data_IF_876492616385
#
_entry.id   IF_876492616385
#
_cell.length_a   1.000
_cell.length_b   1.000
_cell.length_c   1.000
_cell.angle_alpha   90.00
_cell.angle_beta   90.00
_cell.angle_gamma   90.00
#
_symmetry.space_group_name_H-M   'P 1'
#
loop_
_entity.id
_entity.type
_entity.pdbx_description
1 polymer ?
#
# COMPACT_ATOMS: atom_id res chain seq x y z
N UNK A 1 17.38 0.85 22.61
CA UNK A 1 17.94 -0.30 22.23
C UNK A 1 19.08 -0.71 23.67
N UNK A 2 19.94 -2.14 23.20
CA UNK A 2 20.66 -2.94 24.34
C UNK A 2 22.32 -2.58 23.98
N UNK A 3 23.45 -2.90 24.34
CA UNK A 3 24.67 -2.89 23.90
C UNK A 3 24.58 -3.98 23.48
N UNK A 4 23.95 -5.21 23.26
CA UNK A 4 23.92 -6.37 22.49
C UNK A 4 23.30 -6.13 21.16
N UNK A 5 22.34 -5.33 21.06
CA UNK A 5 22.00 -5.13 19.98
C UNK A 5 22.50 -3.57 18.95
N UNK A 6 23.29 -3.38 20.03
CA UNK A 6 24.11 -2.36 19.06
C UNK A 6 25.25 -2.76 18.74
N UNK A 7 25.80 -3.95 19.37
CA UNK A 7 27.05 -4.60 18.79
C UNK A 7 26.63 -5.39 17.37
N UNK A 8 25.17 -6.22 17.22
CA UNK A 8 24.71 -7.13 16.06
C UNK A 8 24.49 -5.43 14.89
N UNK A 9 23.89 -4.78 14.97
CA UNK A 9 23.56 -3.94 14.34
C UNK A 9 25.06 -3.38 13.48
N UNK A 10 25.93 -2.74 14.27
CA UNK A 10 27.10 -2.93 13.98
C UNK A 10 27.61 -3.54 13.24
N UNK A 11 28.03 -4.86 13.51
CA UNK A 11 28.34 -5.97 12.53
C UNK A 11 27.65 -5.97 11.36
N UNK A 12 26.62 -5.75 11.41
CA UNK A 12 26.02 -6.04 9.87
C UNK A 12 26.16 -4.70 8.56
N UNK A 13 27.12 -3.42 9.28
CA UNK A 13 27.49 -2.34 8.04
C UNK A 13 26.42 -1.63 7.92
N UNK A 14 26.71 -0.66 7.40
CA UNK A 14 25.96 0.21 6.95
C UNK A 14 24.66 -0.42 6.14
N UNK A 15 23.45 0.61 5.93
CA UNK A 15 22.23 -0.25 4.98
C UNK A 15 21.56 0.75 5.01
N UNK A 16 20.59 0.54 4.09
CA UNK A 16 19.48 1.95 3.59
C UNK A 16 18.61 2.22 5.37
N UNK A 17 18.87 1.41 6.31
CA UNK A 17 17.93 1.96 7.48
C UNK A 17 19.46 1.59 9.08
N UNK A 18 20.43 1.79 8.17
CA UNK A 18 21.98 1.93 9.45
C UNK A 18 23.25 2.77 8.89
N UNK A 19 23.56 4.01 9.52
CA UNK A 19 24.26 4.75 8.91
C UNK A 19 25.38 5.22 9.96
N UNK A 20 27.01 4.59 9.77
CA UNK A 20 27.59 5.09 10.50
C UNK A 20 27.85 6.69 10.96
N UNK A 21 28.25 7.14 11.79
CA UNK A 21 29.30 8.40 12.07
C UNK A 21 30.26 8.43 13.00
N UNK A 22 32.03 8.57 12.56
CA UNK A 22 32.24 9.03 13.91
C UNK A 22 32.61 9.94 14.46
N UNK A 23 32.20 11.45 13.72
CA UNK A 23 31.72 12.94 14.45
C UNK A 23 30.24 13.09 13.91
N UNK A 24 29.99 14.28 14.74
CA UNK A 24 28.50 14.59 13.70
C UNK A 24 28.94 15.57 13.18
N UNK A 25 28.47 15.16 11.34
CA UNK A 25 28.33 15.55 10.20
C UNK A 25 28.46 17.32 10.25
N UNK A 26 29.00 18.14 9.52
CA UNK A 26 28.26 19.35 8.97
C UNK A 26 26.25 19.64 9.07
N UNK A 27 25.89 20.81 9.71
CA UNK A 27 24.77 20.97 9.76
C UNK A 27 23.84 20.38 8.83
N UNK A 28 24.09 20.44 7.17
CA UNK A 28 23.32 19.99 5.99
C UNK A 28 23.18 18.80 5.96
N UNK A 29 24.43 18.29 5.78
CA UNK A 29 24.68 16.78 5.73
C UNK A 29 23.82 15.94 6.97
N UNK A 30 23.94 16.41 8.01
CA UNK A 30 22.72 15.79 8.62
C UNK A 30 21.20 15.96 9.05
N UNK A 31 21.39 17.10 8.03
CA UNK A 31 19.67 17.16 7.04
C UNK A 31 19.38 16.75 6.04
N UNK A 32 20.21 16.32 5.57
CA UNK A 32 20.09 15.68 4.49
C UNK A 32 19.83 14.03 4.44
N UNK A 33 20.62 13.36 5.67
CA UNK A 33 20.27 12.03 6.22
C UNK A 33 19.14 11.43 6.98
N UNK A 34 18.72 12.87 7.52
CA UNK A 34 17.01 12.77 8.20
C UNK A 34 15.99 12.82 7.14
N UNK A 35 16.41 13.71 6.59
CA UNK A 35 15.35 13.87 5.11
C UNK A 35 15.23 12.73 4.40
N UNK A 36 16.61 12.07 4.05
CA UNK A 36 16.58 10.79 3.19
C UNK A 36 15.79 9.59 4.43
N UNK A 37 16.18 9.29 5.20
CA UNK A 37 15.61 8.47 6.22
C UNK A 37 14.08 8.18 6.10
N UNK A 38 13.70 9.69 7.10
CA UNK A 38 12.24 10.25 6.95
C UNK A 38 11.27 9.72 5.71
N UNK A 39 12.02 10.08 4.37
CA UNK A 39 11.04 10.37 3.09
C UNK A 39 10.93 8.39 2.75
N UNK A 40 12.16 7.63 2.99
CA UNK A 40 12.67 6.43 2.72
C UNK A 40 11.66 5.21 3.61
N UNK A 41 12.61 4.56 5.06
CA UNK A 41 11.74 3.19 5.43
C UNK A 41 12.68 4.14 7.05
N UNK A 42 12.43 4.91 7.59
CA UNK A 42 13.08 5.93 8.75
C UNK A 42 14.37 4.80 8.80
N UNK A 43 15.12 4.81 10.52
CA UNK A 43 16.21 3.91 10.47
C UNK A 43 16.90 4.48 11.83
N UNK A 44 18.07 4.60 11.94
CA UNK A 44 19.45 4.54 12.83
C UNK A 44 20.47 4.97 12.76
N UNK A 45 20.72 6.43 13.05
CA UNK A 45 22.03 7.29 12.59
C UNK A 45 23.49 7.02 13.90
N UNK A 46 24.24 5.93 13.79
CA UNK A 46 25.00 6.20 15.01
C UNK A 46 26.36 6.82 14.83
N UNK A 47 26.72 7.83 16.36
CA UNK A 47 27.85 8.35 16.25
C UNK A 47 28.97 7.79 17.39
N UNK A 48 29.85 8.33 17.12
CA UNK A 48 30.67 7.46 17.78
C UNK A 48 31.53 6.19 17.04
N UNK A 49 30.75 5.80 15.93
CA UNK A 49 31.41 4.81 15.12
C UNK A 49 32.01 5.11 13.48
N UNK A 50 32.79 4.47 13.38
CA UNK A 50 33.87 4.68 12.35
C UNK A 50 32.98 4.19 10.79
N UNK A 51 32.53 5.16 10.07
CA UNK A 51 31.65 5.19 8.66
C UNK A 51 32.11 3.32 8.24
N UNK A 52 33.29 3.65 7.68
CA UNK A 52 33.71 1.79 6.88
C UNK A 52 34.12 0.92 7.88
N UNK A 53 34.90 1.02 8.97
CA UNK A 53 34.94 0.08 9.70
C UNK A 53 34.29 -1.09 10.60
N UNK A 54 33.13 0.41 11.34
CA UNK A 54 32.54 -0.24 12.21
C UNK A 54 32.96 -0.07 13.55
N UNK A 55 34.25 0.60 13.58
CA UNK A 55 35.47 0.40 14.91
C UNK A 55 34.86 1.62 15.84
N UNK A 56 34.24 1.54 17.08
CA UNK A 56 33.65 2.47 18.21
C UNK A 56 34.96 3.04 18.60
N UNK A 57 34.70 4.64 18.15
CA UNK A 57 35.54 5.52 18.74
C UNK A 57 35.02 6.30 20.01
N UNK A 58 34.00 6.00 19.96
CA UNK A 58 32.85 6.36 21.13
C UNK A 58 32.77 8.35 21.22
N UNK A 59 32.24 8.75 22.06
CA UNK A 59 31.81 10.20 22.24
C UNK A 59 31.95 10.74 23.27
N UNK A 60 32.33 11.86 23.84
CA UNK A 60 32.71 12.53 25.27
C UNK A 60 31.11 12.89 25.85
N UNK A 61 30.97 13.32 27.32
CA UNK A 61 29.78 13.62 27.47
C UNK A 61 28.74 15.07 26.94
N UNK A 62 30.43 16.11 26.49
CA UNK A 62 30.39 17.68 26.20
C UNK A 62 29.82 17.27 24.42
N UNK A 63 30.28 16.73 24.19
CA UNK A 63 29.88 16.17 22.52
C UNK A 63 28.64 15.95 22.69
N UNK A 64 28.04 14.59 23.34
CA UNK A 64 26.90 14.15 23.28
C UNK A 64 25.92 15.50 23.58
N UNK A 65 25.72 16.33 24.59
CA UNK A 65 25.14 17.26 24.60
C UNK A 65 25.28 18.12 23.67
N UNK A 66 26.36 18.42 22.96
CA UNK A 66 26.65 19.45 21.86
C UNK A 66 25.63 18.69 20.43
N UNK A 67 25.90 17.62 20.61
CA UNK A 67 25.34 16.80 19.07
C UNK A 67 23.74 16.86 19.22
N UNK A 68 23.30 16.54 20.15
CA UNK A 68 21.86 15.95 20.75
C UNK A 68 21.07 17.80 20.34
N UNK A 69 21.60 18.82 20.86
CA UNK A 69 21.25 20.27 20.90
C UNK A 69 21.66 20.00 19.09
N UNK A 70 22.11 20.19 18.46
CA UNK A 70 22.19 20.45 17.00
C UNK A 70 21.40 19.68 16.25
N UNK A 71 21.13 18.08 16.36
CA UNK A 71 20.26 17.39 15.73
C UNK A 71 18.81 18.07 16.04
N UNK A 72 18.19 18.19 17.19
CA UNK A 72 16.61 18.75 17.35
C UNK A 72 16.44 19.99 16.67
N UNK A 73 17.37 20.90 16.50
CA UNK A 73 17.67 22.28 15.69
C UNK A 73 17.69 21.52 14.63
N UNK A 74 18.32 21.60 13.69
CA UNK A 74 18.20 20.56 12.47
C UNK A 74 17.22 20.25 12.05
N UNK A 75 16.44 18.89 13.07
CA UNK A 75 15.27 18.69 13.14
C UNK A 75 13.59 19.56 12.92
N UNK A 76 14.31 20.31 13.37
CA UNK A 76 12.82 21.84 13.44
C UNK A 76 12.73 22.48 12.82
N UNK A 77 14.22 22.34 11.78
CA UNK A 77 14.23 23.26 10.67
C UNK A 77 13.92 22.65 9.56
N UNK A 78 13.46 21.42 9.33
CA UNK A 78 13.06 20.53 8.45
C UNK A 78 11.20 20.71 7.90
N UNK A 79 11.34 20.34 6.83
CA UNK A 79 10.00 20.47 6.21
C UNK A 79 9.15 19.37 5.94
N UNK A 80 8.31 19.25 6.50
CA UNK A 80 7.55 19.38 7.68
C UNK A 80 9.10 19.01 8.75
N UNK A 81 8.74 19.68 9.90
CA UNK A 81 9.84 18.87 10.96
C UNK A 81 9.57 17.41 11.11
N UNK A 82 10.66 17.38 11.74
CA UNK A 82 10.65 15.88 11.96
C UNK A 82 11.14 15.78 13.69
N UNK A 83 10.26 14.84 14.08
CA UNK A 83 10.54 14.51 15.03
C UNK A 83 11.10 13.49 15.70
N UNK A 84 12.56 13.02 16.39
CA UNK A 84 13.20 12.29 16.59
C UNK A 84 13.20 11.46 18.11
N UNK A 85 14.10 10.65 18.25
CA UNK A 85 14.24 10.02 19.56
C UNK A 85 15.71 9.97 19.55
N UNK A 86 16.49 10.38 20.65
CA UNK A 86 18.15 9.89 21.39
C UNK A 86 18.13 9.22 21.88
N UNK A 87 19.38 8.73 21.91
CA UNK A 87 19.33 7.46 23.49
C UNK A 87 21.09 7.49 23.69
N UNK A 88 21.70 7.45 24.52
CA UNK A 88 23.08 7.34 24.63
C UNK A 88 23.41 5.54 25.05
N UNK A 89 24.02 4.75 24.32
CA UNK A 89 24.56 3.61 24.53
C UNK A 89 25.69 3.56 25.32
N UNK A 90 26.59 3.17 26.36
CA UNK A 90 27.53 2.91 26.81
C UNK A 90 28.00 1.35 26.42
N UNK A 91 29.31 1.18 25.73
CA UNK A 91 29.56 0.21 26.01
C UNK A 91 30.67 -0.45 26.21
N UNK A 92 31.49 -1.02 26.94
CA UNK A 92 32.72 -1.46 27.50
C UNK A 92 33.52 -2.12 26.35
N UNK A 93 34.55 -1.88 26.15
CA UNK A 93 35.91 -2.56 24.85
C UNK A 93 37.08 -1.72 25.58
N UNK A 94 38.24 -2.96 25.64
CA UNK A 94 39.07 -3.22 26.20
C UNK A 94 39.67 -2.42 27.60
N UNK A 95 38.60 -2.62 28.43
CA UNK A 95 38.58 -2.09 29.68
C UNK A 95 38.36 -0.41 29.73
N UNK A 96 37.96 -0.23 28.79
CA UNK A 96 37.41 1.35 28.37
C UNK A 96 36.17 1.71 28.56
N UNK A 97 35.42 2.36 28.65
CA UNK A 97 33.98 2.74 27.94
C UNK A 97 33.87 4.08 27.14
N UNK A 98 33.34 3.74 25.96
CA UNK A 98 32.81 4.12 24.65
C UNK A 98 31.00 4.70 24.82
N UNK A 99 31.31 5.69 25.05
CA UNK A 99 29.68 5.99 24.76
C UNK A 99 29.16 6.45 22.92
N UNK A 100 27.80 5.80 22.20
CA UNK A 100 27.82 6.13 21.34
C UNK A 100 26.55 6.59 21.76
N UNK A 101 26.14 8.11 20.32
CA UNK A 101 25.14 8.35 20.35
C UNK A 101 23.75 7.84 18.86
N UNK A 102 22.78 7.61 19.48
CA UNK A 102 21.48 6.88 18.62
C UNK A 102 20.55 7.56 18.26
N UNK A 103 20.41 8.07 16.75
CA UNK A 103 19.54 8.68 16.76
C UNK A 103 18.43 7.95 15.77
N UNK A 104 17.08 7.70 16.41
CA UNK A 104 16.40 7.35 15.85
C UNK A 104 15.73 7.71 14.96
N UNK A 105 15.61 7.81 13.75
CA UNK A 105 14.45 8.46 12.44
C UNK A 105 13.14 7.76 12.14
N UNK A 106 12.22 7.66 12.37
CA UNK A 106 11.07 6.92 12.14
C UNK A 106 10.27 7.36 10.30
N UNK A 107 10.02 6.27 9.85
CA UNK A 107 9.91 6.66 8.90
C UNK A 107 8.64 7.81 8.99
N UNK A 108 8.33 8.89 7.70
CA UNK A 108 7.80 10.07 7.83
C UNK A 108 6.62 9.77 7.23
N UNK A 109 5.45 10.24 8.11
CA UNK A 109 3.94 10.18 7.33
C UNK A 109 3.44 11.11 6.70
N UNK A 110 4.33 12.10 6.75
CA UNK A 110 3.60 13.63 6.02
C UNK A 110 4.72 13.63 4.60
N UNK A 111 5.29 13.19 4.25
CA UNK A 111 6.38 13.03 3.00
C UNK A 111 5.61 13.83 1.59
N UNK A 112 6.41 14.59 1.07
CA UNK A 112 7.84 14.53 1.00
C UNK A 112 8.51 15.57 2.03
N UNK A 113 9.71 15.08 3.00
CA UNK A 113 10.19 15.62 4.00
C UNK A 113 11.24 16.53 3.14
N UNK A 114 11.57 17.91 3.37
CA UNK A 114 12.63 18.38 2.53
C UNK A 114 13.65 19.12 3.69
N UNK A 115 14.88 19.75 3.29
CA UNK A 115 15.72 20.45 4.23
C UNK A 115 15.66 21.79 4.09
N UNK A 116 15.96 22.52 5.17
CA UNK A 116 15.64 23.96 4.88
C UNK A 116 16.04 24.95 3.42
N UNK A 117 16.51 24.31 2.42
CA UNK A 117 17.13 24.33 1.41
C UNK A 117 15.69 24.18 0.40
N UNK A 118 15.11 23.64 0.85
CA UNK A 118 14.01 22.69 -0.27
C UNK A 118 14.02 21.25 -0.60
N UNK A 119 15.33 20.60 -0.81
CA UNK A 119 15.54 19.88 -1.21
C UNK A 119 15.03 18.48 -0.38
N UNK A 120 14.83 17.58 -1.60
CA UNK A 120 14.32 16.04 -1.27
C UNK A 120 15.18 15.23 -1.24
N UNK A 121 15.60 14.12 -0.33
CA UNK A 121 16.30 13.14 -0.64
C UNK A 121 15.50 11.94 0.03
N UNK A 122 16.41 10.77 -0.82
CA UNK A 122 15.90 9.59 -0.29
C UNK A 122 16.86 8.61 -0.03
N UNK A 123 16.75 7.22 0.71
CA UNK A 123 17.88 6.27 0.42
C UNK A 123 18.13 5.42 -0.67
N UNK A 124 18.81 5.23 -1.23
CA UNK A 124 19.42 4.42 -1.91
C UNK A 124 20.22 3.43 -1.66
N UNK A 125 20.33 2.40 -0.89
CA UNK A 125 21.16 1.50 -0.40
C UNK A 125 21.83 2.42 1.08
N UNK A 126 23.22 2.22 1.30
CA UNK A 126 23.65 3.00 2.39
C UNK A 126 23.87 4.93 2.30
N UNK A 127 23.39 4.73 0.80
CA UNK A 127 23.45 6.39 0.14
C UNK A 127 22.41 7.38 0.52
N UNK A 128 22.53 8.41 0.30
CA UNK A 128 21.61 9.54 0.45
C UNK A 128 21.38 9.92 -1.27
N UNK A 129 20.23 9.99 -2.13
CA UNK A 129 20.06 10.89 -2.91
C UNK A 129 19.11 11.75 -3.05
N UNK A 130 20.12 12.81 -3.43
CA UNK A 130 18.73 14.09 -4.23
C UNK A 130 18.05 13.70 -5.26
N UNK A 131 16.59 14.03 -4.98
CA UNK A 131 15.35 13.72 -5.84
C UNK A 131 14.87 14.57 -6.54
N UNK A 132 15.05 14.60 -7.57
CA UNK A 132 15.19 15.99 -9.08
C UNK A 132 14.08 15.73 -9.46
N UNK A 133 13.37 14.47 -10.20
CA UNK A 133 12.44 13.63 -11.21
C UNK A 133 11.02 13.69 -10.53
N UNK A 134 9.90 15.04 -11.22
CA UNK A 134 8.88 15.01 -11.02
C UNK A 134 8.33 13.44 -10.42
N UNK A 135 7.91 13.02 -10.63
CA UNK A 135 7.39 11.73 -11.12
C UNK A 135 7.61 10.40 -9.80
N UNK A 136 8.81 10.74 -9.08
CA UNK A 136 9.34 9.93 -7.91
C UNK A 136 9.20 11.22 -7.20
N UNK A 137 9.00 12.01 -7.22
CA UNK A 137 8.42 13.10 -5.65
C UNK A 137 7.06 13.07 -5.87
N UNK A 138 6.25 13.23 -6.72
CA UNK A 138 4.92 12.32 -6.43
C UNK A 138 4.39 11.25 -6.09
N UNK A 139 5.26 10.08 -6.30
CA UNK A 139 5.53 8.76 -5.87
C UNK A 139 5.21 9.20 -4.01
N UNK A 140 6.36 10.13 -3.38
CA UNK A 140 6.45 10.44 -2.31
C UNK A 140 5.08 11.08 -1.55
N UNK A 141 4.11 12.10 -2.82
CA UNK A 141 3.07 12.66 -2.09
C UNK A 141 1.98 11.41 -2.28
N UNK A 142 1.58 10.53 -3.31
CA UNK A 142 1.02 9.41 -2.83
C UNK A 142 1.21 8.46 -1.61
N UNK A 143 2.18 8.23 -1.29
CA UNK A 143 2.66 6.92 -0.03
C UNK A 143 2.34 8.03 1.23
N UNK A 144 1.75 9.11 1.34
CA UNK A 144 1.86 10.10 2.07
C UNK A 144 0.43 10.00 2.96
N UNK A 145 -0.99 9.77 1.12
CA UNK A 145 -1.85 9.94 1.12
C UNK A 145 -2.03 11.28 1.05
N UNK A 146 -1.49 12.27 0.69
CA UNK A 146 -1.62 13.59 0.54
C UNK A 146 -2.11 13.87 -0.80
N UNK A 147 -1.86 12.72 -1.82
CA UNK A 147 -2.39 12.96 -3.09
C UNK A 147 -3.02 11.77 -3.78
N UNK A 148 -4.48 11.60 -3.84
CA UNK A 148 -5.50 10.27 -3.55
C UNK A 148 -5.39 10.21 -5.11
N UNK A 149 -5.41 9.05 -5.63
CA UNK A 149 -5.86 9.02 -7.38
C UNK A 149 -6.96 8.82 -7.50
N UNK A 150 -8.20 8.60 -6.56
CA UNK A 150 -9.59 8.24 -6.72
C UNK A 150 -10.09 9.66 -6.20
N UNK A 151 -10.07 10.42 -5.89
CA UNK A 151 -10.26 11.96 -5.92
C UNK A 151 -10.25 12.66 -6.79
N UNK A 152 -8.61 12.36 -8.04
CA UNK A 152 -8.63 13.63 -8.86
C UNK A 152 -9.66 13.39 -9.85
N UNK A 153 -9.45 14.38 -10.80
CA UNK A 153 -10.18 15.04 -12.15
C UNK A 153 -9.96 13.74 -13.36
N UNK A 154 -10.77 12.89 -14.27
CA UNK A 154 -10.24 12.59 -15.01
C UNK A 154 -10.23 13.11 -16.74
N UNK A 155 -9.69 14.09 -17.09
CA UNK A 155 -9.73 14.92 -18.49
C UNK A 155 -10.13 13.90 -19.39
N UNK A 156 -11.20 15.00 -20.17
CA UNK A 156 -12.16 14.85 -21.08
C UNK A 156 -13.25 13.88 -20.78
N UNK A 157 -13.70 13.38 -19.56
CA UNK A 157 -14.99 13.13 -19.46
C UNK A 157 -15.73 14.46 -19.04
N UNK A 158 -17.14 13.75 -18.67
CA UNK A 158 -17.98 15.14 -18.39
C UNK A 158 -19.37 14.36 -17.79
N UNK A 159 -20.35 14.75 -16.79
CA UNK A 159 -21.67 14.25 -16.89
C UNK A 159 -22.06 13.37 -17.69
N UNK A 160 -22.14 13.50 -19.21
CA UNK A 160 -22.55 13.02 -20.04
C UNK A 160 -21.97 11.21 -19.87
N UNK A 161 -21.20 10.99 -19.02
CA UNK A 161 -20.20 9.91 -19.12
C UNK A 161 -20.88 9.35 -18.16
N UNK A 162 -21.58 9.48 -17.01
CA UNK A 162 -21.95 8.83 -15.97
C UNK A 162 -23.30 8.19 -16.24
N UNK A 163 -23.72 7.04 -16.15
CA UNK A 163 -24.59 6.18 -15.92
C UNK A 163 -25.64 6.46 -14.63
N UNK A 164 -26.52 7.41 -15.28
CA UNK A 164 -27.40 8.24 -14.03
C UNK A 164 -28.18 6.97 -13.52
N UNK A 165 -28.89 5.79 -14.31
CA UNK A 165 -29.51 4.55 -13.13
C UNK A 165 -28.34 4.35 -12.39
N UNK A 166 -27.19 3.83 -12.64
CA UNK A 166 -26.60 3.40 -11.60
C UNK A 166 -26.00 4.12 -10.56
N UNK A 167 -25.85 5.60 -10.72
CA UNK A 167 -26.04 6.66 -9.71
C UNK A 167 -27.00 6.74 -8.99
N UNK A 168 -28.33 6.76 -9.60
CA UNK A 168 -29.62 7.13 -8.70
C UNK A 168 -29.45 5.66 -7.86
N UNK A 169 -29.90 4.70 -8.18
CA UNK A 169 -29.39 3.12 -7.25
C UNK A 169 -28.60 3.69 -5.80
N UNK A 170 -27.45 3.62 -6.34
CA UNK A 170 -26.74 3.55 -5.32
C UNK A 170 -26.93 5.42 -4.43
N UNK A 171 -27.44 6.21 -4.82
CA UNK A 171 -27.95 7.13 -3.88
C UNK A 171 -29.28 7.13 -3.05
N UNK A 172 -30.16 6.26 -3.80
CA UNK A 172 -31.25 5.86 -3.16
C UNK A 172 -30.76 4.75 -1.96
N UNK A 173 -30.04 3.99 -2.64
CA UNK A 173 -29.40 3.17 -1.37
C UNK A 173 -28.42 3.50 -0.06
N UNK A 174 -27.65 4.45 0.25
CA UNK A 174 -26.85 4.86 0.60
C UNK A 174 -28.31 6.13 1.60
N UNK A 175 -29.13 6.90 1.11
CA UNK A 175 -29.42 7.87 1.68
C UNK A 175 -31.08 7.67 2.11
N UNK A 176 -31.92 6.21 1.69
CA UNK A 176 -32.96 5.88 1.65
C UNK A 176 -34.27 6.78 1.12
N UNK A 177 -33.32 7.96 -0.38
CA UNK A 177 -34.52 8.54 -0.54
C UNK A 177 -33.81 8.92 -1.70
N UNK A 178 -34.49 9.19 -3.34
CA UNK A 178 -33.96 9.81 -4.21
C UNK A 178 -32.72 11.15 -3.77
N UNK A 179 -32.00 11.79 -5.28
CA UNK A 179 -31.64 12.72 -4.81
C UNK A 179 -32.92 14.32 -4.99
N UNK A 180 -33.64 13.93 -6.03
CA UNK A 180 -34.71 14.95 -6.04
C UNK A 180 -35.65 15.33 -5.14
N UNK A 181 -36.54 13.84 -3.87
CA UNK A 181 -36.94 13.52 -2.57
C UNK A 181 -36.20 14.50 -1.62
N UNK A 182 -35.04 14.83 -1.61
CA UNK A 182 -34.11 15.64 -0.81
C UNK A 182 -33.70 16.90 -1.35
N UNK A 183 -34.32 17.61 -2.30
CA UNK A 183 -34.14 19.12 -2.87
C UNK A 183 -33.29 19.05 -4.26
N UNK A 184 -32.29 18.26 -4.09
CA UNK A 184 -31.18 18.22 -5.00
C UNK A 184 -31.28 18.07 -6.34
N UNK A 185 -30.77 18.94 -7.19
CA UNK A 185 -30.58 18.50 -8.98
C UNK A 185 -29.88 17.46 -8.96
N UNK A 186 -29.44 16.67 -10.29
CA UNK A 186 -28.94 15.43 -10.43
C UNK A 186 -27.45 15.88 -10.22
N UNK A 187 -26.98 16.98 -10.78
CA UNK A 187 -25.64 17.77 -10.81
C UNK A 187 -25.32 17.94 -9.37
N UNK A 188 -25.63 18.58 -8.62
CA UNK A 188 -25.80 18.86 -7.33
C UNK A 188 -25.59 17.18 -6.75
N UNK A 189 -25.65 16.88 -6.47
CA UNK A 189 -26.01 15.39 -6.29
C UNK A 189 -24.66 14.64 -6.34
N UNK A 190 -24.12 14.65 -7.75
CA UNK A 190 -23.03 14.08 -8.25
C UNK A 190 -21.60 14.99 -7.58
N UNK A 191 -21.96 16.47 -7.50
CA UNK A 191 -20.99 17.42 -6.81
C UNK A 191 -20.63 17.04 -5.26
N UNK A 192 -22.02 16.70 -4.76
CA UNK A 192 -21.99 16.61 -3.10
C UNK A 192 -21.42 14.91 -2.92
N UNK A 193 -21.58 14.28 -3.87
CA UNK A 193 -20.68 13.19 -3.54
C UNK A 193 -19.30 12.70 -4.38
N UNK A 194 -19.01 14.00 -4.82
CA UNK A 194 -17.73 14.28 -5.42
C UNK A 194 -17.63 13.34 -6.40
N UNK A 195 -18.82 12.65 -7.16
CA UNK A 195 -18.77 12.05 -8.51
C UNK A 195 -18.14 13.22 -9.84
N UNK A 196 -18.58 14.04 -9.65
CA UNK A 196 -18.45 15.75 -10.55
C UNK A 196 -17.48 16.32 -9.78
N UNK A 197 -16.24 16.79 -10.45
CA UNK A 197 -15.49 18.25 -9.72
C UNK A 197 -15.27 18.99 -10.92
N UNK A 198 -15.34 20.17 -11.04
CA UNK A 198 -14.84 21.34 -11.89
C UNK A 198 -15.24 20.50 -13.51
N UNK A 199 -16.46 20.00 -13.40
CA UNK A 199 -17.40 19.58 -14.92
C UNK A 199 -16.52 18.57 -15.62
N UNK A 200 -16.01 17.42 -14.18
CA UNK A 200 -15.15 16.15 -14.84
C UNK A 200 -15.52 15.43 -14.25
N UNK A 201 -15.46 14.30 -14.59
CA UNK A 201 -15.71 13.16 -13.08
C UNK A 201 -14.05 12.70 -12.44
N UNK A 202 -14.75 12.77 -10.85
CA UNK A 202 -13.10 12.23 -10.61
C UNK A 202 -13.32 10.57 -10.79
N UNK A 203 -12.02 10.14 -10.68
CA UNK A 203 -11.35 8.83 -10.91
C UNK A 203 -12.17 7.77 -10.03
N UNK A 204 -12.34 7.91 -9.06
CA UNK A 204 -13.81 7.20 -8.42
C UNK A 204 -15.22 7.62 -8.54
N UNK A 205 -15.17 8.33 -9.30
CA UNK A 205 -16.93 8.74 -10.49
C UNK A 205 -16.95 7.94 -11.49
N UNK A 206 -16.22 8.39 -12.12
CA UNK A 206 -15.65 7.31 -13.59
C UNK A 206 -15.78 5.32 -13.59
N UNK A 207 -15.16 5.22 -11.82
CA UNK A 207 -14.45 3.79 -11.79
C UNK A 207 -16.19 3.22 -11.33
N UNK A 208 -16.80 4.16 -10.70
CA UNK A 208 -18.46 3.15 -9.79
C UNK A 208 -19.39 3.62 -10.91
N UNK A 209 -19.47 4.51 -11.56
CA UNK A 209 -20.72 5.36 -12.18
C UNK A 209 -20.63 5.74 -13.50
N UNK A 210 -19.30 5.21 -14.51
CA UNK A 210 -19.12 5.53 -15.61
C UNK A 210 -19.77 4.63 -16.42
N UNK A 211 -20.19 5.18 -17.29
CA UNK A 211 -20.72 4.33 -18.86
C UNK A 211 -19.65 3.16 -19.16
N UNK A 212 -18.30 3.71 -19.60
CA UNK A 212 -17.47 2.99 -20.20
C UNK A 212 -15.98 3.42 -19.61
N UNK A 213 -15.72 2.81 -18.31
CA UNK A 213 -14.10 3.68 -17.48
C UNK A 213 -13.33 3.08 -18.59
N UNK A 214 -13.09 2.11 -19.08
CA UNK A 214 -11.66 1.27 -19.98
C UNK A 214 -11.82 2.37 -21.07
N UNK A 215 -12.46 2.93 -21.92
CA UNK A 215 -12.64 4.19 -23.16
C UNK A 215 -11.55 4.83 -22.13
N UNK A 216 -11.46 5.14 -21.28
CA UNK A 216 -10.66 6.22 -20.93
C UNK A 216 -9.58 6.03 -20.20
N UNK A 217 -9.41 4.75 -19.16
CA UNK A 217 -8.81 4.24 -18.19
C UNK A 217 -8.57 2.61 -18.61
N UNK A 218 -7.99 2.14 -20.01
CA UNK A 218 -7.93 1.23 -20.77
C UNK A 218 -6.91 0.01 -20.56
N UNK A 219 -6.15 0.77 -18.83
CA UNK A 219 -5.38 -0.47 -18.09
C UNK A 219 -6.25 -0.42 -16.70
N UNK A 220 -7.44 -0.27 -16.56
CA UNK A 220 -8.09 -0.95 -15.18
C UNK A 220 -9.13 -2.02 -15.04
N UNK A 221 -8.50 -3.02 -15.45
CA UNK A 221 -9.21 -4.02 -15.92
C UNK A 221 -9.11 -5.37 -15.19
N UNK A 222 -9.52 -6.34 -14.99
CA UNK A 222 -9.16 -7.54 -14.45
C UNK A 222 -8.38 -8.60 -15.60
N UNK A 223 -7.70 -9.36 -15.95
CA UNK A 223 -6.78 -10.31 -16.66
C UNK A 223 -7.29 -11.28 -15.55
N UNK A 224 -8.00 -12.66 -16.28
CA UNK A 224 -8.43 -13.70 -15.87
C UNK A 224 -7.58 -14.64 -16.47
N UNK A 225 -7.55 -16.02 -15.94
CA UNK A 225 -6.68 -17.19 -17.28
C UNK A 225 -6.84 -18.40 -15.89
N UNK A 226 -7.09 -19.26 -16.52
CA UNK A 226 -7.08 -20.30 -15.34
C UNK A 226 -6.14 -21.45 -16.35
N UNK A 227 -5.40 -21.94 -15.58
CA UNK A 227 -3.88 -22.98 -16.11
C UNK A 227 -3.95 -24.11 -16.19
N UNK A 228 -3.44 -25.05 -17.25
CA UNK A 228 -3.12 -26.22 -16.56
C UNK A 228 -1.95 -27.04 -16.07
N UNK A 229 -1.88 -27.10 -14.38
CA UNK A 229 -0.71 -27.30 -13.83
C UNK A 229 -0.17 -26.21 -13.36
N UNK A 230 1.14 -25.94 -12.97
CA UNK A 230 1.04 -24.94 -11.43
C UNK A 230 2.30 -23.65 -12.02
N UNK A 231 2.28 -23.75 -13.54
CA UNK A 231 3.25 -22.89 -13.87
C UNK A 231 2.33 -21.98 -14.97
N UNK A 232 2.82 -20.50 -14.69
CA UNK A 232 2.37 -19.37 -15.80
C UNK A 232 3.03 -19.85 -17.36
N UNK A 233 3.88 -20.21 -17.78
CA UNK A 233 4.51 -21.10 -18.69
C UNK A 233 4.00 -21.94 -19.34
N UNK A 234 2.52 -22.55 -18.73
CA UNK A 234 2.40 -23.93 -19.37
C UNK A 234 1.32 -23.21 -20.63
N UNK A 235 1.60 -23.79 -21.76
CA UNK A 235 1.16 -23.34 -22.97
C UNK A 235 -0.64 -23.70 -23.19
N UNK A 236 -1.18 -24.15 -22.70
CA UNK A 236 -2.48 -24.95 -22.44
C UNK A 236 -3.15 -24.32 -21.24
N UNK A 237 -4.39 -23.77 -21.64
CA UNK A 237 -4.76 -23.35 -20.83
C UNK A 237 -6.14 -24.02 -20.27
N UNK A 238 -7.13 -23.91 -19.28
CA UNK A 238 -8.66 -24.30 -18.99
C UNK A 238 -9.57 -23.56 -19.66
N UNK A 239 -9.49 -22.21 -19.32
CA UNK A 239 -10.36 -21.63 -20.26
C UNK A 239 -9.47 -20.31 -20.73
N UNK A 240 -9.93 -19.65 -21.68
CA UNK A 240 -9.79 -18.37 -22.75
C UNK A 240 -9.31 -17.40 -21.71
N UNK A 241 -8.34 -16.66 -22.31
CA UNK A 241 -8.04 -15.13 -21.47
C UNK A 241 -8.62 -14.89 -21.45
N UNK A 242 -9.42 -14.14 -20.25
CA UNK A 242 -10.33 -13.35 -20.17
C UNK A 242 -10.21 -11.45 -19.75
N UNK A 243 -10.25 -10.85 -20.54
CA UNK A 243 -9.89 -9.07 -20.08
C UNK A 243 -11.16 -8.54 -19.92
N UNK A 244 -11.65 -8.61 -18.31
CA UNK A 244 -12.95 -7.67 -18.26
C UNK A 244 -12.76 -6.94 -17.75
N UNK A 245 -13.77 -5.71 -18.27
CA UNK A 245 -14.37 -4.18 -18.16
C UNK A 245 -15.37 -4.30 -17.47
N UNK A 246 -15.47 -3.04 -17.42
CA UNK A 246 -16.53 -2.13 -16.86
C UNK A 246 -16.57 -1.53 -15.59
N UNK A 247 -17.35 -1.05 -14.64
CA UNK A 247 -17.61 0.20 -13.60
C UNK A 247 -16.85 -1.55 -12.29
N UNK A 248 -16.36 -1.04 -11.17
CA UNK A 248 -15.71 -1.89 -10.12
C UNK A 248 -17.05 -2.82 -10.06
N UNK A 249 -18.32 -2.33 -9.68
CA UNK A 249 -19.62 -3.64 -9.31
C UNK A 249 -19.26 -4.91 -10.67
N UNK A 250 -19.40 -4.24 -11.48
CA UNK A 250 -19.19 -5.07 -12.83
C UNK A 250 -17.83 -5.86 -12.74
N UNK A 251 -16.60 -5.41 -12.65
CA UNK A 251 -15.67 -6.32 -12.63
C UNK A 251 -15.56 -7.12 -11.09
N UNK A 252 -16.29 -7.08 -10.51
CA UNK A 252 -16.26 -7.81 -8.99
C UNK A 252 -17.41 -8.95 -9.53
N UNK A 253 -18.19 -8.88 -9.96
CA UNK A 253 -18.77 -9.65 -10.24
C UNK A 253 -18.37 -10.48 -11.46
N UNK A 254 -18.08 -10.02 -12.82
CA UNK A 254 -17.22 -10.86 -13.86
C UNK A 254 -16.12 -12.16 -12.54
N UNK A 255 -14.86 -10.78 -11.59
CA UNK A 255 -14.09 -11.46 -11.23
C UNK A 255 -14.88 -13.04 -10.13
N UNK A 256 -16.10 -12.67 -9.91
CA UNK A 256 -16.39 -13.71 -8.41
C UNK A 256 -16.78 -14.96 -9.33
N UNK A 257 -17.83 -14.59 -11.02
CA UNK A 257 -17.85 -15.77 -11.68
C UNK A 257 -17.05 -16.32 -12.01
N UNK A 258 -16.04 -15.72 -12.62
CA UNK A 258 -14.54 -16.51 -12.94
C UNK A 258 -13.92 -17.59 -12.15
N UNK A 259 -13.99 -16.86 -10.95
CA UNK A 259 -13.61 -17.53 -9.97
C UNK A 259 -14.72 -18.98 -9.52
N UNK A 260 -15.52 -18.41 -9.61
CA UNK A 260 -16.82 -19.79 -9.00
C UNK A 260 -17.24 -20.91 -10.45
N UNK A 261 -16.68 -20.56 -11.76
CA UNK A 261 -16.96 -21.51 -12.42
C UNK A 261 -15.52 -22.25 -13.00
N UNK A 262 -14.20 -21.46 -12.37
CA UNK A 262 -13.47 -22.94 -12.39
C UNK A 262 -12.74 -23.52 -11.86
N UNK A 263 -13.67 -23.26 -10.59
CA UNK A 263 -13.09 -24.24 -9.27
C UNK A 263 -13.76 -25.12 -8.73
N UNK A 264 -13.43 -26.52 -8.46
CA UNK A 264 -14.24 -27.50 -7.99
C UNK A 264 -15.12 -27.13 -6.68
N UNK A 265 -16.65 -28.42 -6.88
CA UNK A 265 -17.62 -28.20 -5.93
C UNK A 265 -17.27 -29.88 -5.39
N UNK A 266 -16.54 -29.75 -3.97
CA UNK A 266 -16.08 -31.09 -3.30
C UNK A 266 -17.78 -31.14 -2.85
N UNK A 267 -17.68 -32.73 -2.61
CA UNK A 267 -19.10 -32.78 -1.89
C UNK A 267 -18.36 -32.78 0.32
N UNK A 268 -19.61 -32.55 0.69
CA UNK A 268 -19.20 -32.51 2.23
C UNK A 268 -19.52 -33.40 3.31
N UNK A 269 -20.35 -34.73 2.46
CA UNK A 269 -20.46 -35.97 3.52
C UNK A 269 -20.51 -37.06 2.09
N UNK A 270 -20.76 -38.24 2.96
CA UNK A 270 -20.68 -39.55 2.40
C UNK A 270 -21.84 -40.14 1.46
N UNK A 271 -23.08 -38.83 1.63
CA UNK A 271 -24.57 -38.90 0.83
C UNK A 271 -24.21 -38.46 -0.86
N UNK A 272 -24.30 -39.33 -1.84
CA UNK A 272 -24.36 -38.75 -3.05
C UNK A 272 -25.41 -37.05 -3.33
N UNK A 273 -26.36 -36.42 -2.13
CA UNK A 273 -27.32 -35.66 -2.26
C UNK A 273 -26.68 -34.74 -1.56
N UNK A 274 -25.49 -35.01 -0.79
CA UNK A 274 -25.31 -33.91 -0.08
C UNK A 274 -24.62 -32.48 -0.71
N UNK A 275 -25.09 -31.38 -0.36
CA UNK A 275 -24.80 -30.41 -0.32
C UNK A 275 -22.88 -30.11 -1.22
N UNK A 276 -22.51 -29.75 -2.68
CA UNK A 276 -21.29 -29.35 -2.53
C UNK A 276 -21.23 -28.29 -2.24
N UNK A 277 -19.82 -28.29 -1.61
CA UNK A 277 -19.19 -26.86 -1.46
C UNK A 277 -17.93 -26.15 -2.39
N UNK A 278 -17.96 -25.72 -2.59
CA UNK A 278 -16.96 -24.45 -3.39
C UNK A 278 -15.72 -25.39 -3.03
N UNK A 279 -14.78 -25.31 -3.46
CA UNK A 279 -13.32 -26.01 -2.86
C UNK A 279 -12.47 -25.09 -2.23
N UNK A 280 -12.30 -23.65 -2.06
CA UNK A 280 -12.27 -22.39 -1.65
C UNK A 280 -13.20 -21.72 -0.98
N UNK A 281 -13.38 -21.16 0.50
CA UNK A 281 -14.75 -20.34 0.87
C UNK A 281 -14.80 -19.02 0.11
N UNK A 282 -16.07 -19.15 -0.68
CA UNK A 282 -16.53 -17.97 -1.22
C UNK A 282 -16.38 -16.26 0.01
N UNK A 283 -16.45 -16.71 1.21
CA UNK A 283 -16.41 -15.83 1.22
C UNK A 283 -15.28 -15.03 1.63
N UNK A 284 -13.66 -16.13 1.61
CA UNK A 284 -12.38 -15.63 1.49
C UNK A 284 -12.17 -15.20 -0.10
N UNK A 285 -12.95 -15.58 -1.22
CA UNK A 285 -12.73 -15.02 -2.82
C UNK A 285 -13.15 -13.86 -2.92
N UNK A 286 -14.22 -13.49 -2.39
CA UNK A 286 -15.11 -11.92 -2.15
C UNK A 286 -14.32 -10.88 -1.80
N UNK A 287 -14.33 -11.58 -0.41
CA UNK A 287 -12.85 -10.28 0.85
C UNK A 287 -11.73 -9.70 -0.41
N UNK A 288 -11.14 -10.37 -0.52
CA UNK A 288 -9.53 -10.73 -1.62
C UNK A 288 -9.80 -10.02 -2.41
N UNK A 289 -11.00 -10.10 -3.30
CA UNK A 289 -10.87 -9.56 -4.81
C UNK A 289 -11.72 -8.16 -4.60
N UNK A 290 -12.49 -8.10 -3.53
CA UNK A 290 -12.75 -6.73 -3.54
C UNK A 290 -12.06 -5.64 -2.86
N UNK A 291 -10.85 -6.78 -2.18
CA UNK A 291 -9.79 -5.74 -1.82
C UNK A 291 -9.15 -5.40 -2.87
N UNK A 292 -8.62 -6.30 -3.35
CA UNK A 292 -7.89 -5.68 -4.73
C UNK A 292 -7.99 -4.79 -5.68
N UNK A 293 -9.89 -4.54 -5.65
CA UNK A 293 -10.05 -4.02 -6.52
C UNK A 293 -10.18 -2.17 -5.91
N UNK A 294 -10.33 -2.25 -4.54
CA UNK A 294 -10.72 -1.39 -3.88
C UNK A 294 -9.31 -0.40 -3.55
N UNK A 295 -8.24 -1.55 -2.85
CA UNK A 295 -6.56 -0.37 -2.23
C UNK A 295 -6.40 -0.79 -3.42
N UNK A 296 -6.06 -1.02 -4.07
CA UNK A 296 -5.24 -0.96 -5.79
C UNK A 296 -4.78 0.70 -5.84
N UNK A 297 -3.04 0.18 -6.11
CA UNK A 297 -2.46 1.85 -6.39
C UNK A 297 -3.06 1.82 -7.63
N UNK A 298 -3.93 3.09 -8.05
CA UNK A 298 -4.45 3.96 -9.20
C UNK A 298 -3.80 4.72 -9.86
N UNK A 299 -2.53 4.69 -9.07
CA UNK A 299 -1.28 5.53 -10.21
C UNK A 299 -0.98 4.65 -11.25
N UNK A 300 -0.83 3.11 -10.75
CA UNK A 300 -0.30 2.28 -11.97
C UNK A 300 -1.06 1.52 -12.75
N UNK A 301 -0.63 2.13 -14.00
CA UNK A 301 -1.09 1.54 -15.32
C UNK A 301 -1.47 0.35 -15.15
N UNK A 302 -1.80 -1.05 -14.89
CA UNK A 302 -1.49 -2.06 -15.07
C UNK A 302 -3.03 -2.81 -14.49
N UNK A 303 -3.38 -4.09 -15.03
CA UNK A 303 -4.85 -4.77 -14.89
C UNK A 303 -4.47 -5.71 -13.58
N UNK A 304 -5.61 -5.79 -12.84
CA UNK A 304 -5.15 -6.71 -11.62
C UNK A 304 -5.48 -8.23 -12.48
N UNK A 305 -4.61 -9.02 -12.17
CA UNK A 305 -4.56 -10.47 -12.43
C UNK A 305 -5.24 -11.20 -11.60
N UNK A 306 -6.32 -12.35 -11.92
CA UNK A 306 -6.68 -13.64 -11.50
C UNK A 306 -6.07 -15.26 -12.46
N UNK A 307 -5.10 -15.55 -11.66
CA UNK A 307 -4.57 -16.67 -11.93
C UNK A 307 -5.08 -17.86 -11.35
N UNK A 308 -5.39 -18.81 -11.87
CA UNK A 308 -5.86 -20.18 -11.47
C UNK A 308 -5.03 -21.32 -12.10
N UNK A 309 -4.13 -21.96 -11.07
CA UNK A 309 -3.67 -23.02 -10.97
C UNK A 309 -3.83 -24.34 -10.69
N UNK A 310 -3.57 -25.50 -10.81
CA UNK A 310 -4.16 -26.84 -10.17
C UNK A 310 -3.78 -26.83 -8.87
N UNK A 311 -2.81 -25.83 -7.86
CA UNK A 311 -2.74 -26.06 -6.85
C UNK A 311 -2.66 -24.87 -6.10
N UNK A 312 -3.13 -23.76 -6.63
CA UNK A 312 -3.52 -22.74 -6.11
C UNK A 312 -4.25 -21.28 -6.95
N UNK A 313 -4.78 -20.41 -6.35
CA UNK A 313 -5.34 -19.15 -7.33
C UNK A 313 -4.35 -17.79 -6.52
N UNK A 314 -3.98 -16.95 -8.03
CA UNK A 314 -3.37 -15.31 -7.21
C UNK A 314 -3.92 -14.35 -7.64
N UNK A 315 -4.19 -13.78 -6.54
CA UNK A 315 -4.74 -12.52 -6.81
C UNK A 315 -3.93 -11.35 -6.78
N UNK A 316 -3.21 -10.67 -8.15
CA UNK A 316 -2.40 -9.73 -7.96
C UNK A 316 -2.82 -8.29 -8.16
N UNK A 317 -2.76 -7.50 -7.67
CA UNK A 317 -3.10 -5.90 -7.26
C UNK A 317 -1.98 -5.33 -7.64
N UNK A 318 -1.82 -4.35 -8.69
CA UNK A 318 -1.28 -3.34 -8.47
C UNK A 318 -0.98 -2.35 -7.58
N UNK A 319 0.63 -1.80 -7.18
CA UNK A 319 1.05 -1.09 -5.77
C UNK A 319 1.46 -2.07 -4.59
N UNK A 320 2.63 -2.15 -3.86
CA UNK A 320 3.01 -2.48 -2.83
C UNK A 320 1.90 -1.90 -1.89
N UNK A 321 1.45 -2.73 -0.41
CA UNK A 321 1.37 -1.72 0.60
C UNK A 321 1.72 -0.03 0.70
N UNK A 322 0.94 0.63 1.31
CA UNK A 322 0.89 2.14 1.25
C UNK A 322 1.86 2.26 2.74
N UNK A 323 2.54 3.12 2.86
CA UNK A 323 3.68 3.68 3.52
C UNK A 323 4.27 2.31 4.81
N UNK A 324 4.28 2.33 5.79
CA UNK A 324 5.21 1.29 6.29
C UNK A 324 4.34 0.35 6.85
N UNK A 325 2.71 0.04 6.23
CA UNK A 325 2.20 -0.91 6.51
C UNK A 325 2.51 -2.59 5.91
N UNK A 326 2.86 -3.44 6.61
CA UNK A 326 3.32 -4.69 6.96
C UNK A 326 2.14 -5.92 6.77
N UNK A 327 2.30 -6.66 6.03
CA UNK A 327 1.47 -7.97 6.01
C UNK A 327 0.77 -8.11 7.21
N UNK A 328 1.79 -8.04 8.54
CA UNK A 328 0.91 -8.54 9.89
C UNK A 328 -0.18 -7.26 10.43
N UNK A 329 0.35 -6.04 10.45
CA UNK A 329 -0.88 -5.20 10.41
C UNK A 329 -2.19 -5.05 9.79
N UNK A 330 -2.19 -5.94 8.25
CA UNK A 330 -3.60 -5.89 7.48
C UNK A 330 -3.98 -7.17 8.31
N UNK A 331 -3.18 -8.63 8.43
CA UNK A 331 -3.75 -9.32 9.42
C UNK A 331 -4.60 -8.69 10.90
N UNK A 332 -3.77 -8.14 11.05
CA UNK A 332 -5.14 -7.15 12.39
C UNK A 332 -5.71 -6.93 12.54
N UNK A 333 -6.08 -6.08 11.27
CA UNK A 333 -6.62 -5.34 10.44
C UNK A 333 -7.18 -3.90 11.17
N UNK A 334 -5.52 -3.62 10.74
CA UNK A 334 -5.31 -2.02 10.88
C UNK A 334 -5.14 -1.68 9.35
N UNK A 335 -6.54 -1.08 9.05
CA UNK A 335 -6.51 -0.31 7.92
C UNK A 335 -6.17 0.93 7.25
N UNK A 336 -5.16 0.92 6.15
CA UNK A 336 -4.57 2.12 5.76
C UNK A 336 -5.53 2.41 4.79
N UNK A 337 -6.31 3.20 4.39
CA UNK A 337 -7.15 3.68 3.13
C UNK A 337 -6.23 3.94 1.89
N UNK A 338 -5.80 3.77 1.12
CA UNK A 338 -5.21 4.57 -0.01
C UNK A 338 -6.29 5.03 -1.11
N UNK A 339 -7.70 5.02 -1.38
CA UNK A 339 -8.52 5.25 -1.63
C UNK A 339 -9.79 5.79 -1.22
N UNK A 340 -9.98 6.96 -0.84
CA UNK A 340 -10.95 7.19 0.46
C UNK A 340 -12.48 6.74 -0.34
N UNK A 341 -12.65 7.57 -1.23
CA UNK A 341 -13.77 7.90 -1.99
C UNK A 341 -14.14 6.49 -2.98
N UNK A 342 -13.47 5.36 -3.35
CA UNK A 342 -13.65 4.07 -3.94
C UNK A 342 -14.58 3.31 -2.61
N UNK A 343 -13.45 3.60 -1.07
CA UNK A 343 -14.13 2.81 -0.02
C UNK A 343 -15.20 3.54 0.00
N UNK A 344 -16.01 4.42 0.76
CA UNK A 344 -17.15 5.05 0.39
C UNK A 344 -18.40 4.56 -0.55
N UNK A 345 -17.88 4.58 -1.59
CA UNK A 345 -18.43 4.24 -2.60
C UNK A 345 -19.07 2.54 -2.49
N UNK A 346 -17.93 1.58 -2.34
CA UNK A 346 -17.84 0.23 -1.88
C UNK A 346 -18.54 -0.29 -1.38
N UNK A 347 -18.94 0.58 0.04
CA UNK A 347 -19.98 0.51 1.07
C UNK A 347 -21.24 0.31 0.97
N UNK A 348 -22.03 0.53 0.00
CA UNK A 348 -23.08 0.60 -1.02
C UNK A 348 -23.03 -0.37 -1.90
N UNK A 349 -22.25 -0.38 -2.48
CA UNK A 349 -22.07 -0.96 -3.73
C UNK A 349 -21.64 -2.54 -4.10
N UNK A 350 -20.53 -2.57 -3.45
CA UNK A 350 -20.36 -4.26 -2.91
C UNK A 350 -20.75 -4.90 -1.65
N UNK A 351 -20.10 -6.21 -1.57
CA UNK A 351 -20.25 -6.86 -0.06
C UNK A 351 -19.33 -6.78 0.97
N UNK A 352 -19.15 -5.55 0.54
CA UNK A 352 -17.90 -4.29 1.35
C UNK A 352 -18.01 -3.62 2.79
N UNK A 353 -17.61 -4.24 4.31
CA UNK A 353 -18.12 -3.39 5.16
C UNK A 353 -17.65 -1.74 5.53
N UNK A 354 -16.47 -2.22 5.10
CA UNK A 354 -15.26 -0.86 5.32
C UNK A 354 -14.68 -0.75 6.82
N UNK A 355 -14.83 -1.87 7.44
CA UNK A 355 -13.99 -2.11 8.64
C UNK A 355 -13.11 -2.04 8.96
N UNK A 356 -12.24 -2.73 7.86
CA UNK A 356 -10.70 -3.28 7.71
C UNK A 356 -10.67 -4.91 8.31
N UNK A 357 -11.81 -5.16 8.73
CA UNK A 357 -11.85 -6.92 8.98
C UNK A 357 -11.96 -8.19 7.72
N UNK A 358 -11.94 -7.24 6.69
CA UNK A 358 -12.04 -8.29 5.35
C UNK A 358 -11.05 -9.44 5.32
N UNK A 359 -9.72 -8.80 5.20
CA UNK A 359 -8.50 -9.90 5.36
C UNK A 359 -8.34 -10.86 6.76
N UNK A 360 -9.38 -9.99 7.56
CA UNK A 360 -9.32 -11.08 8.80
C UNK A 360 -9.94 -12.10 8.56
N UNK A 361 -11.37 -12.11 8.20
CA UNK A 361 -12.23 -12.76 7.68
C UNK A 361 -11.79 -13.92 7.04
N UNK A 362 -11.21 -13.75 5.47
CA UNK A 362 -10.92 -14.04 4.99
C UNK A 362 -10.14 -15.33 5.30
N UNK A 363 -9.06 -15.02 5.90
CA UNK A 363 -7.99 -15.84 6.93
C UNK A 363 -8.65 -16.68 7.89
N UNK A 364 -9.71 -16.41 8.26
CA UNK A 364 -10.51 -17.09 9.70
C UNK A 364 -11.00 -18.09 8.55
N UNK A 365 -11.44 -17.88 7.41
CA UNK A 365 -12.33 -18.71 6.09
C UNK A 365 -10.95 -19.96 5.84
N UNK A 366 -10.19 -19.41 5.31
CA UNK A 366 -8.90 -19.87 4.62
C UNK A 366 -7.76 -19.61 5.14
N UNK A 367 -7.15 -20.40 6.33
CA UNK A 367 -5.97 -19.93 7.10
C UNK A 367 -4.81 -19.90 6.57
N UNK A 368 -4.58 -20.94 4.95
CA UNK A 368 -3.76 -20.79 4.20
C UNK A 368 -3.20 -20.37 3.53
N UNK A 369 -4.17 -18.84 3.54
CA UNK A 369 -3.84 -17.70 2.43
C UNK A 369 -2.23 -17.41 2.37
N UNK A 370 -1.68 -17.17 1.66
CA UNK A 370 -0.08 -16.49 1.71
C UNK A 370 -0.79 -14.68 1.13
N UNK A 371 -0.38 -14.19 2.00
CA UNK A 371 -0.44 -12.51 1.49
C UNK A 371 1.37 -11.90 0.95
N UNK A 372 1.57 -11.39 0.13
CA UNK A 372 2.87 -11.38 -0.18
C UNK A 372 2.96 -9.35 -0.76
N UNK A 373 3.66 -8.87 -0.08
CA UNK A 373 4.02 -7.66 -0.34
C UNK A 373 5.23 -7.57 -1.23
N UNK A 374 5.07 -7.82 -2.73
CA UNK A 374 5.90 -7.44 -3.80
C UNK A 374 7.00 -6.16 -3.69
N UNK A 375 7.78 -5.41 -3.06
CA UNK A 375 8.08 -4.42 -2.98
C UNK A 375 8.95 -3.98 -4.47
N UNK A 376 9.08 -4.90 -4.63
CA UNK A 376 10.50 -4.74 -6.11
C UNK A 376 9.32 -4.86 -7.37
N UNK A 377 8.48 -5.75 -7.32
CA UNK A 377 7.65 -6.03 -8.19
C UNK A 377 6.53 -4.81 -8.45
N UNK A 378 6.45 -3.97 -7.25
CA UNK A 378 5.72 -3.04 -7.36
C UNK A 378 4.22 -3.39 -7.21
N UNK A 379 3.69 -4.74 -6.06
CA UNK A 379 2.54 -5.16 -6.27
C UNK A 379 2.33 -5.87 -5.33
N UNK A 380 0.91 -6.17 -4.65
CA UNK A 380 0.56 -7.18 -3.75
C UNK A 380 -0.55 -8.50 -3.89
N UNK A 381 0.55 -9.11 -3.78
CA UNK A 381 -0.49 -10.75 -4.19
C UNK A 381 -1.03 -11.60 -3.02
N UNK A 382 -1.87 -12.05 -3.10
CA UNK A 382 -2.57 -13.15 -2.66
C UNK A 382 -2.41 -14.42 -3.51
N UNK A 383 -1.97 -15.56 -2.23
CA UNK A 383 -1.83 -16.87 -3.06
C UNK A 383 -3.00 -17.97 -1.96
N UNK A 384 -3.82 -18.20 -2.36
CA UNK A 384 -5.06 -19.31 -1.85
C UNK A 384 -4.45 -20.37 -2.57
N UNK A 385 -3.83 -21.50 -1.89
CA UNK A 385 -3.58 -22.56 -1.96
C UNK A 385 -5.06 -23.73 -2.18
N UNK A 386 -5.21 -24.41 -3.11
CA UNK A 386 -6.43 -25.33 -3.37
C UNK A 386 -6.09 -26.57 -2.52
N UNK A 387 -6.74 -27.54 -2.07
CA UNK A 387 -7.01 -28.81 -2.12
C UNK A 387 -6.27 -30.09 -2.71
N UNK A 388 -5.61 -30.78 -2.39
CA UNK A 388 -5.05 -31.41 -3.49
C UNK A 388 -6.06 -32.59 -3.96
N UNK A 389 -6.24 -32.72 -5.60
CA UNK A 389 -6.99 -33.46 -6.03
C UNK A 389 -7.05 -35.12 -5.70
N UNK A 390 -7.11 -35.79 -4.98
CA UNK A 390 -7.27 -37.22 -4.59
C UNK A 390 -7.75 -37.98 -5.83
#
# INVERSE_FOLDING_TARGET
MNAIELLDIISTGETSKVQFKEELPHRDSVAQEIVAMSNSLGGVILIGVKDVTGEITGLTSEQIEEYDRVISQVADNLKPPVYLATEVIRIEQEGSYRNVLIVHIQEGINKPYKTAKGEIYVKQGSNKRLLTDNAEIMRLFQHSGNLLADEMEVHGTSIDDIDEKIFSEYFKKEFGKTYEERGLSYEQALRAKRVLRNNQLTLAGLLFFGKDPQAVKPAFTIKAVSFFGNDIEAKDYKSKPSDFTGTIPELFNHGISFLKENLAFLQSGESFNSKGQLEVSPIALEELLQNALVHRDYFKNSPIRLLIFDNRIEIISPGKLPNSLTVDDIKFGNPVIRNNQLVAFSTHTLPFSGLGSGVKRALAEQPNIELINDTEGEQFKVIIPRPEKK
#
